data_IF_108934347535
#
_entry.id   IF_108934347535
#
_cell.length_a   1.000
_cell.length_b   1.000
_cell.length_c   1.000
_cell.angle_alpha   90.00
_cell.angle_beta   90.00
_cell.angle_gamma   90.00
#
_symmetry.space_group_name_H-M   'P 1'
#
loop_
_entity.id
_entity.type
_entity.pdbx_description
1 polymer ?
#
# COMPACT_ATOMS: atom_id res chain seq x y z
N UNK A 1 39.40 -4.54 -16.85
CA UNK A 1 38.15 -5.15 -16.57
C UNK A 1 37.19 -4.92 -16.43
N UNK A 2 36.03 -4.46 -17.15
CA UNK A 2 34.91 -4.82 -16.75
C UNK A 2 34.39 -2.95 -16.47
N UNK A 3 34.22 -2.28 -17.21
CA UNK A 3 33.64 -0.77 -16.55
C UNK A 3 32.38 -1.09 -16.74
N UNK A 4 32.13 -0.11 -15.47
CA UNK A 4 30.54 -0.39 -14.78
C UNK A 4 30.31 1.07 -15.00
N UNK A 5 28.76 0.24 -16.35
CA UNK A 5 27.72 1.49 -17.13
C UNK A 5 27.18 2.51 -16.24
N UNK A 6 27.89 3.67 -15.87
CA UNK A 6 27.16 4.57 -15.37
C UNK A 6 25.76 4.71 -15.41
N UNK A 7 24.29 4.50 -14.60
CA UNK A 7 23.75 4.72 -14.79
C UNK A 7 23.13 6.52 -15.04
N UNK A 8 22.57 6.89 -16.24
CA UNK A 8 22.42 7.81 -16.47
C UNK A 8 22.45 8.99 -16.04
N UNK A 9 23.26 9.93 -16.61
CA UNK A 9 23.97 11.13 -16.25
C UNK A 9 22.48 12.51 -15.87
N UNK A 10 21.52 12.09 -14.95
CA UNK A 10 21.21 12.81 -14.19
C UNK A 10 21.20 13.51 -13.05
N UNK A 11 22.28 14.32 -12.88
CA UNK A 11 22.71 15.13 -12.12
C UNK A 11 21.44 15.20 -11.21
N UNK A 12 22.12 15.34 -9.72
CA UNK A 12 20.88 15.78 -8.65
C UNK A 12 20.42 17.08 -8.83
N UNK A 13 20.18 17.75 -9.48
CA UNK A 13 19.50 19.06 -9.38
C UNK A 13 17.59 19.01 -9.67
N UNK A 14 17.22 20.14 -10.20
CA UNK A 14 15.92 20.60 -10.19
C UNK A 14 15.68 19.75 -11.17
N UNK A 15 16.10 19.64 -12.04
CA UNK A 15 15.61 18.46 -12.89
C UNK A 15 15.19 17.53 -13.18
N UNK A 16 16.06 16.40 -12.52
CA UNK A 16 15.93 15.48 -11.42
C UNK A 16 15.31 15.11 -10.23
N UNK A 17 14.89 16.23 -9.46
CA UNK A 17 13.49 16.41 -8.95
C UNK A 17 12.31 16.29 -9.45
N UNK A 18 12.28 17.04 -10.63
CA UNK A 18 11.17 17.32 -10.95
C UNK A 18 10.79 15.75 -12.10
N UNK A 19 11.95 15.32 -12.24
CA UNK A 19 11.75 13.76 -12.96
C UNK A 19 11.24 12.50 -11.57
N UNK A 20 11.66 13.20 -10.52
CA UNK A 20 11.22 12.01 -9.35
C UNK A 20 9.59 12.63 -9.33
N UNK A 21 9.37 13.65 -9.06
CA UNK A 21 7.83 14.28 -8.61
C UNK A 21 6.74 13.71 -9.83
N UNK A 22 7.47 13.67 -11.18
CA UNK A 22 6.79 13.29 -11.97
C UNK A 22 6.61 11.43 -11.98
N UNK A 23 7.48 10.93 -11.56
CA UNK A 23 7.07 9.35 -11.54
C UNK A 23 6.10 9.12 -9.99
N UNK A 24 6.87 9.77 -8.77
CA UNK A 24 5.71 9.74 -8.10
C UNK A 24 4.45 10.28 -8.32
N UNK A 25 4.34 11.31 -9.17
CA UNK A 25 2.87 11.31 -9.92
C UNK A 25 2.00 10.53 -10.41
N UNK A 26 2.81 9.36 -11.20
CA UNK A 26 1.99 8.00 -11.61
C UNK A 26 1.81 7.25 -10.78
N UNK A 27 1.14 7.16 -9.59
CA UNK A 27 1.08 6.52 -8.60
C UNK A 27 -0.55 6.65 -9.12
N UNK A 28 -0.60 8.10 -8.83
CA UNK A 28 -2.37 8.66 -9.12
C UNK A 28 -2.70 7.78 -10.09
N UNK A 29 -2.13 7.41 -11.51
CA UNK A 29 -3.35 6.70 -12.51
C UNK A 29 -2.67 5.14 -12.55
N UNK A 30 -2.18 4.81 -11.40
CA UNK A 30 -2.18 3.30 -10.69
C UNK A 30 -2.95 2.78 -10.09
N UNK A 31 -4.23 2.47 -10.54
CA UNK A 31 -5.17 1.59 -10.56
C UNK A 31 -4.69 0.72 -8.90
N UNK A 32 -5.38 0.42 -7.85
CA UNK A 32 -5.22 -0.47 -7.18
C UNK A 32 -5.83 -1.82 -7.50
N UNK A 33 -5.04 -2.40 -8.30
CA UNK A 33 -5.61 -3.40 -9.02
C UNK A 33 -6.36 -5.11 -8.76
N UNK A 34 -6.43 -5.10 -7.22
CA UNK A 34 -7.40 -6.07 -6.88
C UNK A 34 -8.57 -5.23 -6.83
N UNK A 35 -9.10 -3.87 -6.95
CA UNK A 35 -10.44 -3.99 -7.31
C UNK A 35 -10.39 -4.02 -8.67
N UNK A 36 -9.62 -3.32 -9.86
CA UNK A 36 -9.82 -3.45 -11.36
C UNK A 36 -10.47 -4.83 -11.66
N UNK A 37 -9.49 -5.58 -10.64
CA UNK A 37 -10.32 -7.47 -11.28
C UNK A 37 -11.17 -8.01 -10.25
N UNK A 38 -11.51 -7.03 -9.60
CA UNK A 38 -12.62 -7.20 -8.84
C UNK A 38 -14.42 -6.08 -9.56
N UNK A 39 -13.85 -5.72 -10.85
CA UNK A 39 -14.87 -4.76 -11.92
C UNK A 39 -15.16 -3.62 -10.76
N UNK A 40 -14.62 -3.19 -9.73
CA UNK A 40 -14.89 -1.88 -8.66
C UNK A 40 -14.88 -0.95 -9.90
N UNK A 41 -16.00 0.16 -10.27
CA UNK A 41 -16.00 1.47 -10.56
C UNK A 41 -15.17 2.62 -10.10
N UNK A 42 -14.44 2.95 -11.18
CA UNK A 42 -13.24 3.98 -10.28
C UNK A 42 -12.65 3.66 -9.29
N UNK A 43 -11.90 2.56 -9.15
CA UNK A 43 -10.98 1.99 -8.31
C UNK A 43 -10.18 3.71 -8.10
N UNK A 44 -9.88 3.12 -6.12
CA UNK A 44 -8.94 4.06 -5.83
C UNK A 44 -7.33 4.11 -6.80
N UNK A 45 -6.51 5.07 -6.14
CA UNK A 45 -5.28 4.58 -6.73
C UNK A 45 -4.06 4.28 -5.82
N UNK A 46 -3.26 3.96 -6.25
CA UNK A 46 -1.92 3.57 -5.10
C UNK A 46 -1.40 4.59 -4.21
N UNK A 47 -1.76 5.83 -4.80
CA UNK A 47 -1.36 7.12 -3.82
C UNK A 47 -2.82 7.49 -2.67
N UNK A 48 -3.87 6.86 -3.23
CA UNK A 48 -4.99 7.28 -2.34
C UNK A 48 -4.79 6.25 -1.33
N UNK A 49 -4.49 4.73 -1.55
CA UNK A 49 -4.20 3.86 -0.59
C UNK A 49 -3.11 4.49 0.61
N UNK A 50 -1.94 4.56 0.01
CA UNK A 50 -0.86 5.51 1.06
C UNK A 50 -1.29 6.94 1.61
N UNK A 51 -2.30 7.58 1.16
CA UNK A 51 -2.45 8.67 1.76
C UNK A 51 -3.53 8.47 3.06
N UNK A 52 -4.71 7.03 3.00
CA UNK A 52 -5.10 6.78 4.26
C UNK A 52 -4.18 5.98 5.06
N UNK A 53 -3.25 5.09 4.44
CA UNK A 53 -2.57 4.47 5.36
C UNK A 53 -1.46 5.88 6.45
N UNK A 54 -0.92 6.57 5.97
CA UNK A 54 -0.48 7.52 6.32
C UNK A 54 -1.70 8.28 7.25
N UNK A 55 -2.46 8.58 7.34
CA UNK A 55 -3.98 9.20 7.85
C UNK A 55 -3.35 7.93 9.10
N UNK A 56 -3.68 6.62 9.51
CA UNK A 56 -3.78 5.73 10.10
C UNK A 56 -2.63 5.71 10.90
N UNK A 57 -1.20 6.13 10.29
CA UNK A 57 0.21 5.83 11.17
C UNK A 57 -0.04 7.34 12.05
N UNK A 58 -1.25 8.41 11.91
CA UNK A 58 -0.91 9.24 12.59
C UNK A 58 -2.17 8.63 14.16
N UNK A 59 -2.90 8.40 13.61
CA UNK A 59 -4.39 8.45 14.58
C UNK A 59 -4.61 7.32 15.53
N UNK A 60 -3.85 5.87 15.07
CA UNK A 60 -3.94 4.60 15.75
C UNK A 60 -2.88 4.77 16.52
N UNK A 61 -2.74 4.54 17.58
CA UNK A 61 -1.86 4.67 18.78
C UNK A 61 -1.10 3.34 19.13
N UNK A 62 0.28 3.71 19.17
CA UNK A 62 1.33 3.21 19.59
C UNK A 62 2.31 3.89 20.51
N UNK A 63 2.29 4.15 21.84
CA UNK A 63 3.09 4.61 22.55
C UNK A 63 4.56 4.49 22.44
N UNK A 64 5.46 2.98 21.93
CA UNK A 64 6.60 2.28 21.42
C UNK A 64 7.04 2.26 20.17
N UNK A 65 6.42 3.48 18.89
CA UNK A 65 6.55 3.20 17.93
C UNK A 65 7.27 4.66 17.29
N UNK A 66 7.94 5.00 16.79
CA UNK A 66 8.56 6.57 16.01
C UNK A 66 7.14 6.36 15.32
N UNK A 67 6.60 7.26 14.84
CA UNK A 67 5.17 7.50 14.63
C UNK A 67 5.31 7.95 12.85
N UNK A 68 6.39 9.28 13.44
CA UNK A 68 7.00 10.00 12.27
C UNK A 68 7.69 9.21 10.96
N UNK A 69 8.55 7.66 11.36
CA UNK A 69 8.71 6.68 10.37
C UNK A 69 7.96 6.31 10.03
N UNK A 70 6.31 5.59 11.33
CA UNK A 70 5.47 4.89 10.14
C UNK A 70 4.66 5.81 8.98
N UNK A 71 4.68 6.97 9.23
CA UNK A 71 4.22 8.01 8.57
C UNK A 71 5.34 7.78 7.22
N UNK A 72 6.47 7.69 7.02
CA UNK A 72 7.52 7.58 6.12
C UNK A 72 7.35 6.39 5.15
N UNK A 73 6.89 5.35 6.11
CA UNK A 73 6.76 3.84 5.48
C UNK A 73 6.04 4.15 4.76
N UNK A 74 4.45 3.94 5.73
CA UNK A 74 3.12 4.19 4.63
C UNK A 74 3.87 5.03 3.37
N UNK A 75 3.95 6.18 3.15
CA UNK A 75 3.78 7.07 1.77
C UNK A 75 5.18 6.38 0.78
N UNK A 76 6.11 5.41 1.45
CA UNK A 76 7.12 5.09 0.16
C UNK A 76 6.70 3.44 -0.41
N UNK A 77 6.24 2.94 0.76
CA UNK A 77 6.38 1.28 0.67
C UNK A 77 5.86 1.03 -0.75
N UNK A 78 4.60 1.59 -1.61
CA UNK A 78 4.41 1.20 -2.77
C UNK A 78 4.88 2.35 -3.79
N UNK A 79 5.75 2.77 -3.20
CA UNK A 79 6.65 4.14 -4.34
C UNK A 79 7.49 3.16 -6.18
N UNK A 80 7.59 2.02 -5.66
CA UNK A 80 8.28 1.27 -6.95
C UNK A 80 7.00 1.12 -7.95
N UNK A 81 5.41 0.84 -7.49
CA UNK A 81 4.74 0.73 -8.12
C UNK A 81 4.45 1.45 -9.48
N UNK A 82 4.97 2.90 -9.03
CA UNK A 82 5.43 3.84 -10.43
C UNK A 82 5.66 3.39 -11.16
N UNK A 83 6.56 2.64 -11.63
CA UNK A 83 7.43 2.32 -12.55
C UNK A 83 6.92 0.56 -12.77
N UNK A 84 6.59 -0.70 -12.11
CA UNK A 84 6.10 -1.60 -11.91
C UNK A 84 4.65 -2.06 -12.44
N UNK A 85 3.74 -1.48 -11.54
CA UNK A 85 2.33 -1.03 -11.61
C UNK A 85 1.92 -1.76 -10.16
N UNK A 86 0.88 -2.35 -9.88
CA UNK A 86 0.51 -2.86 -8.72
C UNK A 86 0.18 -4.13 -8.90
N UNK A 87 1.38 -4.99 -8.47
CA UNK A 87 1.12 -6.52 -8.61
C UNK A 87 0.10 -7.38 -7.45
N UNK A 88 -1.15 -8.07 -8.32
CA UNK A 88 -1.96 -8.50 -7.43
C UNK A 88 -1.46 -10.14 -7.08
N UNK A 89 -2.45 -10.82 -6.41
CA UNK A 89 -1.80 -12.36 -6.33
C UNK A 89 -2.23 -12.99 -7.55
N UNK A 90 -3.10 -12.25 -7.93
CA UNK A 90 -3.93 -12.76 -9.37
C UNK A 90 -2.93 -12.93 -10.85
N UNK A 91 -1.69 -11.92 -10.58
CA UNK A 91 -0.94 -11.39 -11.54
C UNK A 91 0.26 -12.75 -11.76
N UNK A 92 -0.60 -14.15 -10.79
CA UNK A 92 0.74 -15.03 -10.54
C UNK A 92 2.07 -14.83 -10.64
N UNK A 93 2.97 -13.86 -10.55
CA UNK A 93 4.56 -12.91 -10.57
C UNK A 93 5.23 -13.87 -8.71
N UNK A 94 6.15 -14.87 -9.36
CA UNK A 94 6.63 -15.09 -8.16
C UNK A 94 7.32 -13.91 -6.78
N UNK A 95 7.16 -14.37 -5.76
CA UNK A 95 7.76 -13.16 -4.97
C UNK A 95 9.27 -12.69 -4.71
N UNK A 96 10.27 -13.32 -5.59
CA UNK A 96 11.26 -13.00 -5.83
C UNK A 96 11.20 -12.16 -6.71
N UNK A 97 10.49 -12.15 -8.05
CA UNK A 97 10.66 -11.30 -9.21
C UNK A 97 9.68 -10.35 -8.70
N UNK A 98 8.64 -10.30 -8.18
CA UNK A 98 8.29 -9.25 -7.36
C UNK A 98 9.28 -8.09 -6.83
N UNK A 99 10.17 -8.83 -5.89
CA UNK A 99 10.99 -8.41 -5.07
C UNK A 99 12.26 -7.66 -6.06
N UNK A 100 12.59 -8.47 -7.02
CA UNK A 100 13.49 -7.71 -7.97
C UNK A 100 13.27 -7.01 -9.22
N UNK A 101 11.94 -6.84 -9.31
CA UNK A 101 11.43 -6.10 -10.14
C UNK A 101 11.10 -4.31 -9.25
N UNK A 102 10.09 -4.50 -8.37
CA UNK A 102 10.43 -3.16 -7.10
C UNK A 102 12.06 -2.65 -6.65
N UNK A 103 12.51 -3.71 -6.14
CA UNK A 103 13.76 -3.29 -5.98
C UNK A 103 14.97 -1.98 -6.52
N UNK A 104 14.81 -3.07 -8.38
CA UNK A 104 15.42 -2.13 -9.32
C UNK A 104 14.56 -0.54 -9.81
N UNK A 105 13.54 -0.82 -9.82
CA UNK A 105 12.48 0.36 -9.93
C UNK A 105 13.00 1.34 -8.63
N UNK A 106 13.01 1.34 -6.80
CA UNK A 106 13.40 2.05 -6.09
C UNK A 106 14.63 2.34 -6.31
N UNK A 107 15.73 1.75 -6.83
CA UNK A 107 17.31 2.43 -7.32
C UNK A 107 17.12 3.34 -8.40
N UNK A 108 15.88 2.92 -9.30
CA UNK A 108 15.58 3.94 -10.29
C UNK A 108 15.07 5.34 -10.15
N UNK A 109 14.06 4.85 -9.04
CA UNK A 109 13.47 6.46 -8.59
C UNK A 109 14.52 6.58 -7.44
N UNK A 110 15.28 6.47 -6.38
CA UNK A 110 15.85 7.19 -5.31
C UNK A 110 16.99 7.53 -6.07
N UNK A 111 17.60 7.01 -6.97
CA UNK A 111 19.14 7.89 -8.06
C UNK A 111 18.67 9.14 -8.10
N UNK A 112 17.37 9.40 -8.35
CA UNK A 112 17.31 10.67 -9.52
C UNK A 112 17.36 12.15 -7.85
N UNK A 113 17.62 11.79 -6.94
CA UNK A 113 17.59 12.45 -5.92
C UNK A 113 19.23 12.64 -5.22
N UNK A 114 19.56 13.57 -4.30
CA UNK A 114 21.03 13.52 -3.99
C UNK A 114 20.79 12.58 -2.47
N UNK A 115 22.38 12.37 -2.33
CA UNK A 115 22.57 11.03 -2.01
C UNK A 115 22.38 10.84 -0.42
N UNK A 116 21.58 11.85 0.58
CA UNK A 116 21.16 11.84 1.50
C UNK A 116 19.64 11.36 1.83
N UNK A 117 19.02 11.92 0.94
CA UNK A 117 17.71 11.82 0.37
C UNK A 117 17.56 10.21 -0.22
N UNK A 118 18.24 9.96 -1.21
CA UNK A 118 18.47 8.47 -2.31
C UNK A 118 18.49 7.53 -0.82
N UNK A 119 19.23 7.72 0.14
CA UNK A 119 19.41 6.61 1.17
C UNK A 119 18.68 6.56 1.79
N UNK A 120 18.03 7.72 1.75
CA UNK A 120 16.48 7.64 3.19
C UNK A 120 15.31 7.18 2.89
N UNK A 121 15.01 7.42 1.30
CA UNK A 121 13.77 6.41 0.60
C UNK A 121 13.93 5.26 0.47
N UNK A 122 15.14 4.85 0.28
CA UNK A 122 15.90 3.96 -0.43
C UNK A 122 15.38 2.67 0.84
N UNK A 123 16.31 2.94 1.84
CA UNK A 123 16.45 2.47 3.48
C UNK A 123 14.81 2.19 4.17
N UNK A 124 13.86 3.40 3.61
CA UNK A 124 12.65 3.52 4.08
C UNK A 124 11.68 1.96 3.69
N UNK A 125 11.92 2.24 2.17
CA UNK A 125 11.36 0.99 1.21
C UNK A 125 12.30 -0.35 1.83
N UNK A 126 13.56 -0.91 1.50
CA UNK A 126 14.25 -1.63 2.42
C UNK A 126 13.30 -2.58 3.72
N UNK A 127 13.38 -1.42 4.55
CA UNK A 127 12.60 -1.87 6.06
C UNK A 127 11.35 -2.25 5.94
N UNK A 128 10.33 -1.71 4.90
CA UNK A 128 9.02 -2.45 5.10
C UNK A 128 9.48 -4.06 4.39
N UNK A 129 10.29 -3.62 2.87
CA UNK A 129 10.29 -4.71 2.57
C UNK A 129 10.57 -6.02 2.94
N UNK A 130 11.68 -6.15 4.20
CA UNK A 130 12.50 -7.25 4.89
C UNK A 130 11.78 -6.87 6.35
N UNK A 131 10.76 -6.04 6.51
CA UNK A 131 9.85 -6.03 7.73
C UNK A 131 10.88 -6.24 9.20
N UNK A 132 11.91 -5.43 8.93
CA UNK A 132 13.10 -5.55 10.08
C UNK A 132 12.65 -4.80 11.03
N UNK A 133 11.59 -3.46 11.26
CA UNK A 133 11.35 -2.69 12.60
C UNK A 133 9.97 -3.41 13.16
N UNK A 134 9.61 -2.72 14.14
CA UNK A 134 8.21 -2.79 15.06
C UNK A 134 7.55 -1.57 14.52
N UNK A 135 7.91 -0.94 13.69
CA UNK A 135 6.92 0.24 12.50
C UNK A 135 6.51 -0.23 11.08
N UNK A 136 7.47 -1.33 10.50
CA UNK A 136 7.31 -1.64 9.76
C UNK A 136 5.95 -3.26 9.74
N UNK A 137 6.30 -3.74 10.52
CA UNK A 137 4.90 -4.20 10.72
C UNK A 137 3.55 -4.09 11.34
N UNK A 138 4.05 -3.10 11.83
CA UNK A 138 2.99 -2.10 11.93
C UNK A 138 2.44 -1.18 10.70
N UNK A 139 3.24 -0.86 9.70
CA UNK A 139 2.94 -0.58 8.43
C UNK A 139 1.74 -1.43 8.24
N UNK A 140 2.30 -2.40 8.07
CA UNK A 140 1.93 -4.08 6.97
C UNK A 140 0.33 -4.34 7.57
N UNK A 141 0.19 -4.04 8.96
CA UNK A 141 -0.96 -4.19 9.47
C UNK A 141 -1.83 -2.99 8.51
N UNK A 142 -1.46 -1.52 9.08
CA UNK A 142 -2.21 -0.60 8.49
C UNK A 142 -2.88 -0.79 6.75
N UNK A 143 -1.81 -1.63 6.13
CA UNK A 143 -1.89 -1.93 4.52
C UNK A 143 -3.55 -2.50 4.65
N UNK A 144 -3.26 -3.45 5.22
CA UNK A 144 -3.76 -5.04 4.98
C UNK A 144 -5.40 -4.69 6.00
N UNK A 145 -5.82 -3.59 6.66
CA UNK A 145 -7.18 -2.88 7.26
C UNK A 145 -7.53 -1.64 6.86
N UNK A 146 -6.36 -0.86 6.11
CA UNK A 146 -6.93 -0.12 4.77
C UNK A 146 -7.33 -0.52 3.92
N UNK A 147 -7.26 -1.63 3.23
CA UNK A 147 -7.41 -3.15 2.25
C UNK A 147 -9.32 -3.22 2.37
N UNK A 148 -9.29 -3.94 3.86
CA UNK A 148 -10.36 -4.10 4.11
C UNK A 148 -11.66 -3.06 4.18
N UNK A 149 -10.91 -2.26 4.78
CA UNK A 149 -12.18 -1.05 4.90
C UNK A 149 -12.56 -0.37 3.64
N UNK A 150 -11.57 -0.29 2.77
CA UNK A 150 -11.90 -0.17 1.69
C UNK A 150 -12.67 -1.19 0.53
N UNK A 151 -12.63 -2.15 1.04
CA UNK A 151 -13.46 -3.57 0.40
C UNK A 151 -14.97 -3.20 1.02
N UNK A 152 -15.32 -2.88 2.40
CA UNK A 152 -16.65 -2.84 2.81
C UNK A 152 -16.94 -1.45 2.26
N UNK A 153 -16.00 -0.16 2.11
CA UNK A 153 -16.74 1.19 1.35
C UNK A 153 -17.31 0.66 0.00
N UNK A 154 -16.44 -0.17 -0.72
CA UNK A 154 -16.96 -0.09 -2.29
C UNK A 154 -18.38 -1.30 -2.32
N UNK A 155 -18.49 -2.47 -1.24
CA UNK A 155 -19.52 -3.44 -1.09
C UNK A 155 -20.68 -2.31 -0.82
N UNK A 156 -20.66 -0.88 -0.08
CA UNK A 156 -21.40 0.19 0.53
C UNK A 156 -22.27 0.61 -0.85
N UNK A 157 -20.77 1.54 -1.52
CA UNK A 157 -20.92 2.33 -2.49
C UNK A 157 -21.93 1.50 -3.49
N UNK A 158 -21.65 0.06 -4.04
CA UNK A 158 -22.05 -0.56 -4.69
C UNK A 158 -23.91 -1.17 -4.26
N UNK A 159 -24.38 -1.26 -3.31
CA UNK A 159 -25.01 -1.72 -2.34
C UNK A 159 -25.16 -3.38 -2.82
N UNK A 160 -23.89 -4.24 -2.67
CA UNK A 160 -23.62 -5.42 -2.77
C UNK A 160 -22.92 -6.12 -1.60
N UNK A 161 -23.56 -6.16 -0.23
CA UNK A 161 -22.93 -6.65 0.98
C UNK A 161 -22.09 -7.82 1.16
N UNK A 162 -21.43 -7.89 1.40
CA UNK A 162 -20.07 -9.45 1.31
C UNK A 162 -19.96 -9.21 -0.14
N UNK A 163 -19.94 -8.68 -1.27
CA UNK A 163 -19.52 -9.35 -2.41
C UNK A 163 -18.04 -9.29 -2.75
N UNK A 164 -16.68 -8.35 -2.00
CA UNK A 164 -15.56 -8.33 -2.00
C UNK A 164 -15.00 -9.35 -0.06
N UNK A 165 -15.34 -10.23 0.18
CA UNK A 165 -15.72 -11.19 0.86
C UNK A 165 -13.73 -11.93 1.13
N UNK A 166 -13.68 -12.06 -0.22
CA UNK A 166 -12.18 -12.59 -0.62
C UNK A 166 -11.45 -11.57 -0.61
N UNK A 167 -11.31 -10.66 -0.17
CA UNK A 167 -10.11 -9.61 0.66
C UNK A 167 -10.17 -9.75 2.14
N UNK A 168 -11.67 -9.68 2.70
CA UNK A 168 -11.49 -10.22 4.34
C UNK A 168 -10.80 -11.72 4.32
N UNK A 169 -11.52 -12.72 3.78
CA UNK A 169 -10.95 -14.14 4.15
C UNK A 169 -9.24 -13.90 4.16
N UNK A 170 -8.39 -13.06 3.17
CA UNK A 170 -7.09 -13.54 2.50
C UNK A 170 -6.36 -12.78 3.73
N UNK A 171 -7.35 -11.91 4.75
CA UNK A 171 -6.72 -11.40 6.13
C UNK A 171 -6.53 -12.22 6.98
N UNK A 172 -7.23 -13.28 7.28
CA UNK A 172 -7.10 -14.05 8.45
C UNK A 172 -6.21 -14.35 9.19
N UNK A 173 -6.12 -14.46 10.44
CA UNK A 173 -4.98 -14.37 11.51
C UNK A 173 -3.70 -13.72 10.79
N UNK A 174 -3.87 -12.55 10.35
CA UNK A 174 -3.12 -11.48 9.73
C UNK A 174 -2.55 -10.27 10.86
N UNK A 175 -3.82 -9.96 11.62
CA UNK A 175 -3.74 -8.71 12.37
C UNK A 175 -3.40 -9.49 13.97
N UNK A 176 -2.46 -8.55 14.70
CA UNK A 176 -2.00 -9.43 16.23
C UNK A 176 -1.71 -7.64 16.80
N UNK A 177 -1.75 -6.35 16.13
CA UNK A 177 -1.46 -5.40 16.89
C UNK A 177 -2.70 -4.86 17.54
N UNK A 178 -2.49 -4.65 18.95
CA UNK A 178 -3.89 -4.51 20.04
C UNK A 178 -4.86 -3.55 18.99
N UNK A 179 -4.17 -2.41 19.21
CA UNK A 179 -5.40 -1.04 18.70
C UNK A 179 -6.26 -1.39 16.62
N UNK A 180 -5.19 -2.41 16.04
CA UNK A 180 -5.50 -2.79 15.07
C UNK A 180 -6.99 -3.77 14.82
N UNK A 181 -6.23 -4.72 15.74
CA UNK A 181 -7.44 -5.81 16.22
C UNK A 181 -8.54 -5.17 16.34
N UNK A 182 -8.71 -4.05 17.53
CA UNK A 182 -9.87 -3.70 17.70
C UNK A 182 -10.48 -3.24 16.75
N UNK A 183 -9.55 -2.25 16.23
CA UNK A 183 -10.55 -1.72 14.96
C UNK A 183 -11.18 -2.41 13.54
N UNK A 184 -10.29 -3.56 13.60
CA UNK A 184 -10.63 -4.76 12.47
C UNK A 184 -11.96 -5.17 13.09
N UNK A 185 -12.05 -5.81 14.22
CA UNK A 185 -12.85 -6.11 15.13
C UNK A 185 -14.13 -5.30 15.01
N UNK A 186 -14.10 -3.99 14.90
CA UNK A 186 -15.89 -3.26 15.00
C UNK A 186 -15.97 -3.11 13.66
N UNK A 187 -15.26 -3.25 12.73
CA UNK A 187 -15.08 -2.87 11.22
C UNK A 187 -15.98 -4.36 10.72
N UNK A 188 -15.38 -5.36 11.00
CA UNK A 188 -16.21 -6.87 10.27
C UNK A 188 -17.72 -7.07 11.87
N UNK A 189 -17.71 -6.25 12.64
CA UNK A 189 -19.37 -6.51 13.22
C UNK A 189 -20.10 -5.37 12.60
N UNK A 190 -19.52 -4.14 12.31
CA UNK A 190 -20.59 -3.27 11.74
C UNK A 190 -20.77 -3.85 9.97
N UNK A 191 -20.12 -4.47 9.24
CA UNK A 191 -19.88 -5.03 7.83
C UNK A 191 -20.90 -5.97 8.06
N UNK A 192 -20.45 -7.11 9.09
CA UNK A 192 -21.91 -8.50 9.18
C UNK A 192 -22.89 -7.83 9.50
N UNK A 193 -23.36 -7.20 10.33
CA UNK A 193 -24.66 -6.61 10.68
C UNK A 193 -25.21 -5.79 9.60
N UNK A 194 -24.97 -5.43 8.20
CA UNK A 194 -25.26 -4.62 7.34
C UNK A 194 -25.66 -5.72 6.18
N UNK A 195 -24.36 -7.27 5.88
CA UNK A 195 -25.00 -8.27 5.16
C UNK A 195 -26.08 -8.84 5.56
N UNK A 196 -26.16 -8.85 7.15
CA UNK A 196 -27.05 -9.88 7.40
C UNK A 196 -28.75 -9.15 7.39
N UNK A 197 -28.68 -7.64 7.65
CA UNK A 197 -29.70 -7.11 7.35
C UNK A 197 -30.28 -6.93 5.95
N UNK A 198 -29.21 -7.38 4.86
CA UNK A 198 -29.34 -7.08 3.40
C UNK A 198 -29.99 -8.88 3.13
N UNK A 199 -29.35 -9.77 3.97
CA UNK A 199 -29.80 -10.89 3.87
C UNK A 199 -31.67 -10.82 4.38
N UNK A 200 -31.74 -10.40 5.01
CA UNK A 200 -33.25 -10.28 5.88
C UNK A 200 -34.17 -9.30 4.67
N UNK A 201 -33.69 -8.67 3.95
CA UNK A 201 -34.80 -7.59 2.92
C UNK A 201 -35.76 -8.97 2.02
N UNK A 202 -37.00 -8.83 1.96
CA UNK A 202 -38.25 -9.99 0.46
C UNK A 202 -37.38 -8.87 -0.26
N UNK A 203 -36.66 -10.55 -1.20
CA UNK A 203 -36.51 -9.58 -2.59
C UNK A 203 -38.28 -9.23 -3.32
N UNK A 204 -38.26 -8.04 -3.32
CA UNK A 204 -39.61 -7.37 -3.98
C UNK A 204 -39.59 -7.11 -5.52
#
# INVERSE_FOLDING_TARGET
MASVSSATFSGHGARSLLQFLRLVGQLKRVPRTGWVYRNVQRPESVSDHMYRMAVMAMVIKDDRLNKDRCVRLALVHDMAECIVGDIAPADNIPKEEKHRREEEAMKQITQLLPEDLRKELYELWEEYETQSSAEAKFVKQLDQCEMILQASEYEDLEHKPGRLQDFYDSTAGKFNHPEIVQLVSELEAERSTNIAAAASEPHS
#
